data_IF_680462042807
#
_entry.id   IF_680462042807
#
_cell.length_a   1.000
_cell.length_b   1.000
_cell.length_c   1.000
_cell.angle_alpha   90.00
_cell.angle_beta   90.00
_cell.angle_gamma   90.00
#
_symmetry.space_group_name_H-M   'P 1'
#
loop_
_entity.id
_entity.type
_entity.pdbx_description
1 polymer ?
#
# COMPACT_ATOMS: atom_id res chain seq x y z
N UNK A 1 -22.81 -14.38 -3.74
CA UNK A 1 -24.00 -13.39 -4.93
C UNK A 1 -23.89 -12.32 -4.38
N UNK A 2 -23.89 -11.14 -4.84
CA UNK A 2 -23.66 -9.73 -4.82
C UNK A 2 -25.51 -9.90 -4.52
N UNK A 3 -26.21 -9.69 -2.92
CA UNK A 3 -26.91 -9.02 -3.18
C UNK A 3 -27.47 -7.64 -2.87
N UNK A 4 -29.02 -7.15 -2.90
CA UNK A 4 -29.30 -5.67 -3.26
C UNK A 4 -29.18 -4.78 -1.92
N UNK A 5 -28.79 -5.55 -0.92
CA UNK A 5 -28.26 -5.10 0.11
C UNK A 5 -26.48 -5.04 0.41
N UNK A 6 -26.09 -5.88 -0.18
CA UNK A 6 -24.98 -5.23 -0.26
C UNK A 6 -24.41 -4.45 -1.26
N UNK A 7 -25.17 -4.12 -2.03
CA UNK A 7 -24.96 -3.13 -3.47
C UNK A 7 -24.98 -1.45 -2.34
N UNK A 8 -26.46 -1.40 -1.71
CA UNK A 8 -26.73 -0.04 -1.24
C UNK A 8 -25.50 -0.48 -0.26
N UNK A 9 -24.71 -1.20 0.47
CA UNK A 9 -23.98 -0.74 1.65
C UNK A 9 -22.62 -0.55 0.84
N UNK A 10 -21.86 -0.81 -0.42
CA UNK A 10 -20.76 -0.83 -0.96
C UNK A 10 -21.19 0.66 -2.19
N UNK A 11 -22.18 1.20 -2.30
CA UNK A 11 -21.92 1.70 -3.29
C UNK A 11 -21.56 3.34 -2.89
N UNK A 12 -21.00 3.58 -3.76
CA UNK A 12 -19.70 4.66 -4.10
C UNK A 12 -20.31 5.23 -5.07
N UNK A 13 -21.16 4.94 -5.76
CA UNK A 13 -21.60 6.45 -6.75
C UNK A 13 -21.86 7.72 -6.21
N UNK A 14 -22.08 8.22 -5.08
CA UNK A 14 -22.07 9.55 -4.83
C UNK A 14 -20.78 10.23 -4.30
N UNK A 15 -19.67 9.48 -4.67
CA UNK A 15 -18.29 9.70 -4.20
C UNK A 15 -18.09 10.22 -5.51
N UNK A 16 -17.06 11.57 -5.48
CA UNK A 16 -16.12 11.83 -7.02
C UNK A 16 -15.88 10.52 -8.21
N UNK A 17 -14.45 10.04 -7.61
CA UNK A 17 -14.00 8.71 -7.83
C UNK A 17 -14.50 7.52 -6.83
N UNK A 18 -14.79 6.42 -7.22
CA UNK A 18 -14.91 5.04 -6.42
C UNK A 18 -13.98 4.62 -5.39
N UNK A 19 -12.78 5.23 -5.42
CA UNK A 19 -11.27 5.09 -4.58
C UNK A 19 -11.26 5.78 -3.73
N UNK A 20 -12.85 7.73 -3.79
CA UNK A 20 -12.18 8.39 -2.82
C UNK A 20 -12.18 7.88 -1.52
N UNK A 21 -12.08 8.42 -0.51
CA UNK A 21 -12.11 8.09 1.10
C UNK A 21 -13.54 8.72 1.81
N UNK A 22 -14.53 7.93 1.92
CA UNK A 22 -15.81 8.13 2.81
C UNK A 22 -15.23 9.60 3.89
N UNK A 23 -15.99 9.88 4.40
CA UNK A 23 -16.05 10.72 6.24
C UNK A 23 -15.21 9.71 7.19
N UNK A 24 -16.04 8.27 7.37
CA UNK A 24 -15.63 7.52 8.39
C UNK A 24 -14.32 7.07 7.63
N UNK A 25 -13.89 6.58 6.63
CA UNK A 25 -12.59 5.77 6.27
C UNK A 25 -11.74 7.38 6.45
N UNK A 26 -11.59 8.09 6.04
CA UNK A 26 -10.96 9.22 6.42
C UNK A 26 -10.70 9.57 8.28
N UNK A 27 -11.26 9.36 8.81
CA UNK A 27 -11.37 9.31 9.97
C UNK A 27 -10.35 8.51 10.56
N UNK A 28 -10.00 7.01 9.93
CA UNK A 28 -9.65 6.10 10.58
C UNK A 28 -8.20 6.17 10.16
N UNK A 29 -7.81 6.88 8.69
CA UNK A 29 -6.33 7.43 7.78
C UNK A 29 -5.86 8.71 8.45
N UNK A 30 -6.76 9.87 8.77
CA UNK A 30 -6.12 11.18 8.76
C UNK A 30 -5.37 11.02 10.05
N UNK A 31 -5.35 10.42 11.38
CA UNK A 31 -4.79 10.19 12.55
C UNK A 31 -3.23 9.67 11.79
N UNK A 32 -3.01 8.48 11.01
CA UNK A 32 -1.51 8.04 10.62
C UNK A 32 -1.05 9.09 9.77
N UNK A 33 -1.72 9.96 9.86
CA UNK A 33 -0.71 11.05 8.51
C UNK A 33 -0.14 11.73 9.31
N UNK A 34 0.96 11.94 8.98
CA UNK A 34 1.91 12.93 9.99
C UNK A 34 1.59 14.22 9.66
N UNK A 35 1.88 14.86 11.27
CA UNK A 35 1.78 16.17 11.40
C UNK A 35 2.59 17.36 10.00
N UNK A 36 1.98 19.04 9.80
CA UNK A 36 2.74 19.24 8.86
C UNK A 36 4.22 20.00 9.67
N UNK A 37 5.59 19.70 9.14
CA UNK A 37 6.53 19.90 9.83
C UNK A 37 6.56 21.36 10.60
N UNK A 38 7.22 21.27 11.61
CA UNK A 38 7.28 22.97 12.08
C UNK A 38 8.42 23.55 11.44
N UNK A 39 8.00 24.60 10.70
CA UNK A 39 9.33 25.89 10.25
C UNK A 39 8.93 25.23 8.46
N UNK A 40 9.62 26.35 7.97
CA UNK A 40 9.58 26.25 6.24
C UNK A 40 8.30 26.66 5.82
N UNK A 41 8.00 26.13 4.68
CA UNK A 41 6.48 26.58 4.15
C UNK A 41 5.47 25.89 4.54
N UNK A 42 4.79 26.34 5.33
CA UNK A 42 3.31 26.12 5.76
C UNK A 42 2.20 24.92 4.45
N UNK A 43 1.92 23.71 4.93
CA UNK A 43 1.56 22.97 4.16
C UNK A 43 -0.22 23.25 3.81
N UNK A 44 -0.05 23.65 2.21
CA UNK A 44 -1.34 24.33 1.97
C UNK A 44 -2.28 23.18 1.05
N UNK A 45 -1.57 22.01 0.92
CA UNK A 45 -2.68 21.28 0.15
C UNK A 45 -3.50 20.16 1.47
N UNK A 46 -4.25 20.23 0.77
CA UNK A 46 -5.49 19.12 1.38
C UNK A 46 -4.89 17.25 1.24
N UNK A 47 -4.72 17.46 2.45
CA UNK A 47 -4.18 16.16 2.92
C UNK A 47 -4.99 14.77 2.54
N UNK A 48 -6.54 14.76 2.65
CA UNK A 48 -7.35 14.18 1.94
C UNK A 48 -7.43 14.09 0.80
N UNK A 49 -7.53 14.90 -0.27
CA UNK A 49 -7.18 15.03 -1.26
C UNK A 49 -6.19 13.93 -2.31
N UNK A 50 -4.72 14.54 -1.08
CA UNK A 50 -3.31 13.42 -1.53
C UNK A 50 -3.79 11.99 -1.73
N UNK A 51 -4.70 11.69 -0.26
CA UNK A 51 -4.71 10.49 -0.10
C UNK A 51 -5.53 9.91 -1.35
N UNK A 52 -6.83 10.59 -1.65
CA UNK A 52 -7.47 10.39 -2.87
C UNK A 52 -6.54 10.49 -4.23
N UNK A 53 -6.26 11.25 -4.27
CA UNK A 53 -5.43 10.77 -5.46
C UNK A 53 -4.34 9.32 -5.38
N UNK A 54 -3.79 9.33 -4.66
CA UNK A 54 -2.81 7.82 -4.39
C UNK A 54 -3.98 6.68 -4.60
N UNK A 55 -5.14 7.04 -3.73
CA UNK A 55 -5.84 5.62 -3.80
C UNK A 55 -6.84 5.44 -5.25
N UNK A 56 -7.05 6.52 -5.90
CA UNK A 56 -7.08 6.91 -7.27
C UNK A 56 -5.84 6.04 -8.12
N UNK A 57 -5.13 6.42 -8.02
CA UNK A 57 -4.01 5.56 -9.09
C UNK A 57 -3.47 3.91 -8.74
N UNK A 58 -3.75 3.80 -7.48
CA UNK A 58 -3.41 2.66 -6.97
C UNK A 58 -4.68 1.92 -7.25
N UNK A 59 -6.26 2.41 -7.45
CA UNK A 59 -7.45 1.61 -8.51
C UNK A 59 -7.47 1.43 -9.63
N UNK A 60 -7.08 2.22 -10.39
CA UNK A 60 -7.30 2.28 -11.63
C UNK A 60 -6.15 2.33 -12.78
N UNK A 61 -4.67 1.69 -11.49
CA UNK A 61 -3.88 1.35 -12.55
C UNK A 61 -3.24 2.85 -13.31
N UNK A 62 -3.59 3.84 -13.23
CA UNK A 62 -2.79 4.39 -14.36
C UNK A 62 -2.00 5.03 -14.37
N UNK A 63 -1.13 5.69 -15.15
CA UNK A 63 -0.04 6.35 -15.40
C UNK A 63 -0.33 7.79 -14.91
N UNK A 64 0.56 7.77 -13.91
CA UNK A 64 1.49 9.24 -13.33
C UNK A 64 0.67 10.61 -14.26
N UNK A 65 1.01 10.36 -15.78
CA UNK A 65 0.54 11.27 -16.16
C UNK A 65 -1.14 11.59 -16.36
N UNK A 66 -1.91 10.35 -16.39
CA UNK A 66 -3.31 10.31 -16.22
C UNK A 66 -4.16 10.65 -15.86
N UNK A 67 -3.34 11.11 -14.47
CA UNK A 67 -3.97 11.79 -13.24
C UNK A 67 -4.98 13.11 -13.81
N UNK A 68 -6.03 12.62 -13.35
CA UNK A 68 -7.45 13.82 -13.64
C UNK A 68 -7.00 14.99 -12.74
N UNK A 69 -7.05 16.16 -13.74
CA UNK A 69 -7.33 17.60 -13.54
C UNK A 69 -7.94 18.10 -11.93
N UNK A 70 -8.55 17.59 -11.64
CA UNK A 70 -9.53 17.76 -10.26
C UNK A 70 -8.92 17.05 -9.43
N UNK A 71 -7.89 16.14 -9.48
CA UNK A 71 -6.79 15.98 -8.45
C UNK A 71 -5.83 16.83 -8.03
N UNK A 72 -5.25 16.67 -7.26
CA UNK A 72 -4.04 17.48 -7.06
C UNK A 72 -2.59 17.09 -7.46
N UNK A 73 -2.04 18.08 -8.00
CA UNK A 73 -0.92 17.57 -9.11
C UNK A 73 -0.52 16.25 -9.02
N UNK A 74 0.10 15.82 -10.45
CA UNK A 74 1.31 14.47 -10.40
C UNK A 74 2.31 15.12 -9.44
N UNK A 75 3.20 16.18 -9.28
CA UNK A 75 4.49 16.32 -8.87
C UNK A 75 4.04 16.12 -6.90
N UNK A 76 2.90 16.82 -6.97
CA UNK A 76 2.73 16.78 -5.40
C UNK A 76 2.46 15.91 -5.06
N UNK A 77 1.20 14.62 -5.73
CA UNK A 77 0.89 13.35 -5.41
C UNK A 77 2.06 12.26 -5.45
N UNK A 78 3.62 12.64 -6.50
CA UNK A 78 4.56 11.61 -7.34
C UNK A 78 5.28 12.41 -5.12
N UNK A 79 5.49 13.37 -4.98
CA UNK A 79 6.43 13.88 -3.63
C UNK A 79 6.04 13.40 -2.10
N UNK A 80 4.08 13.04 -2.72
CA UNK A 80 4.05 12.81 -0.74
C UNK A 80 4.01 11.23 -1.01
N UNK A 81 3.94 10.26 -2.35
CA UNK A 81 3.61 8.95 -2.16
C UNK A 81 5.09 9.00 -1.80
N UNK A 82 6.28 9.27 -2.39
CA UNK A 82 7.74 9.05 -2.04
C UNK A 82 8.34 8.96 -0.41
N UNK A 83 7.56 10.64 0.32
CA UNK A 83 7.81 10.80 1.68
C UNK A 83 6.80 9.59 2.33
N UNK A 84 5.66 9.50 2.29
CA UNK A 84 5.19 8.62 2.73
C UNK A 84 5.45 6.75 2.81
N UNK A 85 6.00 6.70 2.01
CA UNK A 85 6.83 5.20 1.80
C UNK A 85 8.34 5.37 2.18
N UNK A 86 9.09 6.68 2.57
CA UNK A 86 10.14 6.45 3.47
C UNK A 86 9.73 6.60 4.85
N UNK A 87 8.90 7.55 5.22
CA UNK A 87 8.42 7.38 6.95
C UNK A 87 7.50 6.44 7.30
N UNK A 88 7.35 5.24 6.34
CA UNK A 88 6.23 4.24 6.59
C UNK A 88 4.82 4.41 6.98
N UNK A 89 4.40 5.75 6.61
CA UNK A 89 3.31 6.01 6.51
C UNK A 89 2.52 5.27 5.64
N UNK A 90 2.27 4.78 4.62
CA UNK A 90 1.70 4.16 3.92
C UNK A 90 1.54 2.83 4.15
N UNK A 91 2.76 1.74 4.93
CA UNK A 91 2.46 1.01 5.53
C UNK A 91 1.63 0.64 6.68
N UNK A 92 1.44 1.74 7.61
CA UNK A 92 0.79 2.17 8.74
C UNK A 92 -0.61 2.23 8.16
N UNK A 93 -0.75 2.73 7.24
CA UNK A 93 -2.46 2.90 6.77
C UNK A 93 -2.65 1.69 6.02
N UNK A 94 -2.01 1.06 5.33
CA UNK A 94 -2.67 -0.34 4.87
C UNK A 94 -2.39 -1.42 5.89
N UNK A 95 -1.71 -1.12 6.77
CA UNK A 95 -2.21 -2.53 8.20
C UNK A 95 -3.32 -1.94 8.77
N UNK A 96 -3.34 -0.97 9.30
CA UNK A 96 -4.67 -0.38 9.82
C UNK A 96 -5.96 -1.02 9.28
N UNK A 97 -6.22 -0.56 7.79
CA UNK A 97 -7.27 -0.68 6.73
C UNK A 97 -7.19 -2.10 6.82
N UNK A 98 -5.82 -2.84 6.56
CA UNK A 98 -5.94 -4.66 6.30
C UNK A 98 -6.84 -5.08 7.86
N UNK A 99 -6.45 -4.88 8.89
CA UNK A 99 -6.87 -5.44 10.24
C UNK A 99 -8.25 -5.12 10.46
N UNK A 100 -8.75 -3.62 10.03
CA UNK A 100 -10.37 -3.31 10.15
C UNK A 100 -11.29 -3.86 9.21
N UNK A 101 -10.68 -4.05 7.71
CA UNK A 101 -11.29 -5.04 6.38
C UNK A 101 -11.81 -6.47 7.53
N UNK A 102 -9.94 -7.07 7.56
CA UNK A 102 -10.57 -8.09 8.07
C UNK A 102 -11.77 -8.71 9.47
N UNK A 103 -11.74 -7.28 10.60
CA UNK A 103 -12.41 -7.71 11.79
C UNK A 103 -13.59 -7.40 11.26
N UNK A 104 -14.00 -6.32 10.01
CA UNK A 104 -15.80 -6.48 9.67
C UNK A 104 -16.35 -7.89 8.63
N UNK A 105 -14.75 -8.89 8.69
CA UNK A 105 -15.51 -9.95 7.85
C UNK A 105 -15.19 -10.75 8.82
N UNK A 106 -15.25 -10.41 10.09
CA UNK A 106 -15.27 -11.33 11.10
C UNK A 106 -14.24 -12.60 11.13
N UNK A 107 -12.92 -12.21 10.74
CA UNK A 107 -11.60 -12.58 10.85
C UNK A 107 -10.66 -12.19 11.94
N UNK A 108 -9.97 -13.09 12.10
CA UNK A 108 -8.56 -12.79 13.13
C UNK A 108 -7.98 -11.15 12.26
N UNK A 109 -7.29 -10.30 13.16
CA UNK A 109 -6.75 -9.31 12.55
C UNK A 109 -5.42 -9.75 11.64
N UNK A 110 -4.86 -10.45 12.96
CA UNK A 110 -3.24 -11.03 12.17
C UNK A 110 -3.74 -12.29 11.51
N UNK A 111 -3.79 -12.73 10.11
CA UNK A 111 -3.24 -14.12 9.47
C UNK A 111 -2.47 -14.97 9.97
N UNK A 112 -3.29 -16.26 10.22
CA UNK A 112 -2.08 -17.12 10.56
C UNK A 112 -1.62 -17.80 9.55
N UNK A 113 -2.16 -17.61 8.35
CA UNK A 113 -0.95 -17.95 7.33
C UNK A 113 -1.24 -17.52 5.88
N UNK A 114 -0.01 -17.23 5.15
CA UNK A 114 0.22 -16.74 4.04
C UNK A 114 0.51 -17.83 2.65
N UNK A 115 -0.21 -17.19 2.07
CA UNK A 115 0.16 -18.33 0.54
C UNK A 115 1.56 -17.11 -0.10
N UNK A 116 2.73 -17.35 -0.58
CA UNK A 116 3.44 -16.65 -1.33
C UNK A 116 3.94 -17.64 -2.62
N UNK A 117 2.98 -16.74 -3.52
CA UNK A 117 3.00 -17.37 -5.21
C UNK A 117 4.72 -16.92 -5.36
N UNK A 118 5.56 -18.29 -5.87
CA UNK A 118 6.94 -18.10 -5.91
C UNK A 118 7.27 -18.33 -7.21
N UNK A 119 5.97 -18.03 -8.51
CA UNK A 119 5.82 -17.87 -10.13
C UNK A 119 7.66 -16.70 -9.91
N UNK A 120 8.25 -17.16 -11.04
CA UNK A 120 9.39 -15.62 -10.93
C UNK A 120 8.60 -15.62 -12.46
N UNK A 121 8.31 -13.94 -12.14
CA UNK A 121 7.81 -13.36 -13.83
C UNK A 121 9.31 -13.17 -14.18
N UNK A 122 9.38 -13.63 -16.16
CA UNK A 122 10.56 -13.29 -16.65
C UNK A 122 10.46 -12.29 -16.65
N UNK A 123 11.34 -11.28 -16.61
CA UNK A 123 11.70 -9.32 -16.98
C UNK A 123 11.67 -9.46 -18.80
N UNK A 124 11.07 -8.79 -19.26
CA UNK A 124 11.25 -8.52 -20.88
C UNK A 124 12.91 -7.98 -20.99
N UNK A 125 13.59 -8.87 -21.64
CA UNK A 125 14.64 -8.59 -22.06
C UNK A 125 15.52 -7.12 -22.64
N UNK A 126 14.28 -6.45 -22.85
CA UNK A 126 14.09 -4.96 -23.34
C UNK A 126 13.63 -4.14 -22.70
N UNK A 127 14.60 -3.35 -21.86
CA UNK A 127 14.05 -2.37 -21.54
C UNK A 127 14.67 -1.69 -20.23
N UNK A 128 16.04 -1.07 -20.38
CA UNK A 128 16.56 0.17 -19.06
C UNK A 128 16.75 -0.85 -17.97
N UNK A 129 17.88 -0.13 -17.92
CA UNK A 129 18.92 0.18 -16.02
C UNK A 129 17.50 0.83 -15.28
N UNK A 130 16.70 -0.41 -14.49
CA UNK A 130 16.39 0.78 -13.29
C UNK A 130 15.42 -0.37 -12.41
N UNK A 131 15.83 -0.07 -11.54
CA UNK A 131 16.11 -0.99 -9.97
C UNK A 131 15.22 -2.68 -10.22
N UNK A 132 15.91 -3.50 -9.77
CA UNK A 132 16.17 -4.99 -9.24
C UNK A 132 15.18 -4.50 -7.88
N UNK A 133 13.55 -5.17 -8.04
CA UNK A 133 12.82 -4.73 -6.21
C UNK A 133 13.71 -5.40 -5.17
N UNK A 134 13.75 -4.83 -4.39
CA UNK A 134 14.67 -5.79 -2.95
C UNK A 134 14.18 -6.28 -2.63
N UNK A 135 12.72 -6.71 -2.64
CA UNK A 135 11.99 -8.22 -2.65
C UNK A 135 13.17 -9.50 -2.59
N UNK A 136 13.37 -9.27 -4.24
CA UNK A 136 14.50 -10.70 -4.65
C UNK A 136 15.59 -11.13 -4.44
N UNK A 137 16.67 -9.77 -3.28
CA UNK A 137 17.51 -10.16 -2.63
C UNK A 137 17.40 -10.86 -1.41
N UNK A 138 16.18 -10.66 -0.67
CA UNK A 138 16.04 -11.61 0.57
C UNK A 138 15.96 -12.78 0.51
N UNK A 139 15.42 -13.40 -0.52
CA UNK A 139 14.93 -14.64 -0.71
C UNK A 139 16.41 -15.53 -0.98
N UNK A 140 17.62 -14.80 -1.68
CA UNK A 140 18.71 -15.53 -2.20
C UNK A 140 19.64 -15.34 -0.58
N UNK A 141 19.71 -15.03 0.33
CA UNK A 141 20.47 -14.77 1.37
C UNK A 141 19.94 -16.32 2.41
N UNK A 142 19.00 -16.48 2.28
CA UNK A 142 18.46 -17.86 3.36
C UNK A 142 18.47 -19.32 2.86
N UNK A 143 19.36 -19.18 1.65
CA UNK A 143 20.01 -20.61 1.15
C UNK A 143 21.07 -21.04 1.45
N UNK A 144 22.27 -20.57 2.02
CA UNK A 144 23.44 -20.62 2.08
C UNK A 144 23.61 -20.83 3.80
N UNK A 145 22.78 -21.50 4.90
CA UNK A 145 23.46 -22.21 5.86
C UNK A 145 22.59 -23.36 5.94
N UNK A 146 22.63 -24.83 5.39
CA UNK A 146 22.34 -25.94 6.11
C UNK A 146 23.47 -26.89 5.74
N UNK A 147 24.37 -27.33 6.82
CA UNK A 147 25.86 -27.88 6.74
C UNK A 147 26.62 -27.86 7.59
N UNK A 148 26.22 -28.59 9.38
CA UNK A 148 27.15 -28.37 10.25
C UNK A 148 26.36 -29.76 10.81
N UNK A 149 27.34 -31.18 10.72
CA UNK A 149 26.63 -32.43 10.87
C UNK A 149 27.77 -32.08 12.54
N UNK A 150 26.84 -32.38 13.33
CA UNK A 150 27.22 -32.60 15.27
C UNK A 150 28.02 -33.66 15.14
N UNK A 151 28.65 -34.76 15.03
CA UNK A 151 29.93 -35.65 15.34
C UNK A 151 29.04 -35.64 16.75
N UNK A 152 28.81 -37.04 17.48
CA UNK A 152 29.00 -37.58 18.90
C UNK A 152 30.01 -38.08 19.26
N UNK A 153 31.24 -37.46 19.99
CA UNK A 153 31.92 -38.82 21.11
C UNK A 153 31.34 -39.67 21.84
N UNK A 154 31.35 -40.50 21.62
CA UNK A 154 31.35 -41.65 22.23
C UNK A 154 32.27 -41.63 23.53
N UNK A 155 31.73 -41.89 24.44
CA UNK A 155 32.47 -42.79 25.63
C UNK A 155 31.20 -42.76 26.72
#
# INVERSE_FOLDING_TARGET
MWSKENRARYDRGRLRYPSDLTHEEWAVVAPLIPAAKRGGNKRRVDVREIANGLLYVLSTGCQWRAIPKDLPPRSTLFGYFQRWEWDGTLERIHHVLYEQCRAHAGREPSPTAAIIDSQSVKSAEKGGRRSIPTATMAARRSRGRSGTSLSIPSA
#
